data_IF_689113574133
#
_entry.id   IF_689113574133
#
_cell.length_a   1.000
_cell.length_b   1.000
_cell.length_c   1.000
_cell.angle_alpha   90.00
_cell.angle_beta   90.00
_cell.angle_gamma   90.00
#
_symmetry.space_group_name_H-M   'P 1'
#
loop_
_entity.id
_entity.type
_entity.pdbx_description
1 polymer ?
#
# COMPACT_ATOMS: atom_id res chain seq x y z
N UNK A 1 9.89 49.98 22.85
CA UNK A 1 8.38 49.28 22.82
C UNK A 1 8.14 48.53 21.54
N UNK A 2 9.23 49.10 20.51
CA UNK A 2 8.52 48.16 18.97
C UNK A 2 9.30 47.14 18.90
N UNK A 3 10.24 46.51 19.64
CA UNK A 3 10.80 45.59 19.05
C UNK A 3 10.73 44.52 20.30
N UNK A 4 9.76 44.70 21.10
CA UNK A 4 9.20 43.79 21.75
C UNK A 4 7.71 43.11 20.70
N UNK A 5 7.04 43.86 20.27
CA UNK A 5 5.81 44.14 19.13
C UNK A 5 6.32 43.37 18.49
N UNK A 6 7.33 43.32 17.53
CA UNK A 6 7.79 43.07 16.37
C UNK A 6 7.75 41.20 16.75
N UNK A 7 9.06 40.96 18.03
CA UNK A 7 9.20 39.66 18.70
C UNK A 7 7.74 39.05 18.61
N UNK A 8 6.70 39.64 19.11
CA UNK A 8 5.11 38.82 19.49
C UNK A 8 4.59 38.65 18.25
N UNK A 9 4.77 39.73 17.54
CA UNK A 9 4.36 39.34 15.84
C UNK A 9 4.75 37.93 15.35
N UNK A 10 6.24 37.96 15.30
CA UNK A 10 6.92 36.81 14.88
C UNK A 10 6.28 35.56 15.45
N UNK A 11 6.61 35.15 16.69
CA UNK A 11 5.90 34.36 17.50
C UNK A 11 4.68 33.69 16.90
N UNK A 12 3.88 34.89 17.28
CA UNK A 12 2.02 34.44 16.60
C UNK A 12 2.22 34.01 15.16
N UNK A 13 2.77 34.96 14.52
CA UNK A 13 3.52 34.14 13.04
C UNK A 13 3.28 32.54 13.08
N UNK A 14 4.51 32.46 13.85
CA UNK A 14 5.23 31.02 13.86
C UNK A 14 4.08 29.75 14.10
N UNK A 15 3.52 30.14 15.18
CA UNK A 15 2.55 29.99 16.04
C UNK A 15 0.88 29.21 14.88
N UNK A 16 0.35 30.38 14.29
CA UNK A 16 -0.68 30.05 13.17
C UNK A 16 -0.16 29.55 11.96
N UNK A 17 1.06 29.37 11.81
CA UNK A 17 1.99 28.66 10.33
C UNK A 17 1.70 27.26 10.80
N UNK A 18 2.74 26.67 12.11
CA UNK A 18 2.66 25.29 12.34
C UNK A 18 1.23 25.09 12.89
N UNK A 19 0.17 25.52 13.51
CA UNK A 19 -0.98 25.15 13.39
C UNK A 19 -0.93 24.90 12.33
N UNK A 20 -1.61 25.92 10.93
CA UNK A 20 -1.82 25.50 9.44
C UNK A 20 -1.26 24.30 8.93
N UNK A 21 0.14 24.37 9.39
CA UNK A 21 0.72 22.91 9.02
C UNK A 21 0.31 21.44 9.44
N UNK A 22 0.13 21.58 10.61
CA UNK A 22 -0.56 20.62 11.52
C UNK A 22 -1.95 20.06 11.00
N UNK A 23 -2.87 21.44 10.04
CA UNK A 23 -3.78 20.81 10.03
C UNK A 23 -4.06 19.89 8.49
N UNK A 24 -3.30 20.49 7.94
CA UNK A 24 -2.99 19.96 6.36
C UNK A 24 -2.67 18.53 6.43
N UNK A 25 -1.71 18.10 7.86
CA UNK A 25 -1.18 16.73 7.64
C UNK A 25 -2.30 16.11 7.84
N UNK A 26 -3.17 16.48 8.97
CA UNK A 26 -4.63 15.68 9.00
C UNK A 26 -5.47 15.16 8.25
N UNK A 27 -5.81 16.50 6.66
CA UNK A 27 -6.69 16.18 5.65
C UNK A 27 -5.90 15.52 4.58
N UNK A 28 -4.77 15.11 4.71
CA UNK A 28 -4.15 14.28 3.58
C UNK A 28 -4.37 12.80 4.20
N UNK A 29 -4.34 12.37 5.67
CA UNK A 29 -5.08 10.98 5.95
C UNK A 29 -6.60 11.29 5.97
N UNK A 30 -7.26 12.08 5.50
CA UNK A 30 -8.41 12.21 5.47
C UNK A 30 -9.05 11.21 4.23
N UNK A 31 -9.85 9.84 4.55
CA UNK A 31 -10.75 9.34 3.59
C UNK A 31 -9.87 8.47 2.63
N UNK A 32 -8.79 7.72 2.78
CA UNK A 32 -8.54 6.69 2.17
C UNK A 32 -9.39 5.55 1.94
N UNK A 33 -10.27 5.45 1.05
CA UNK A 33 -11.54 4.28 1.16
C UNK A 33 -10.62 3.36 -0.10
N UNK A 34 -10.90 2.12 0.32
CA UNK A 34 -10.54 0.94 -0.50
C UNK A 34 -9.47 -0.23 0.04
N UNK A 35 -8.58 -0.75 -0.36
CA UNK A 35 -7.51 -1.82 0.02
C UNK A 35 -6.43 -1.48 -0.21
N UNK A 36 -6.13 -0.33 -0.86
CA UNK A 36 -4.82 0.24 -1.42
C UNK A 36 -4.24 1.64 -0.44
N UNK A 37 -4.26 1.31 0.60
CA UNK A 37 -4.70 2.38 1.88
C UNK A 37 -3.37 1.92 2.89
N UNK A 38 -2.71 3.01 3.17
CA UNK A 38 -1.17 2.83 4.77
C UNK A 38 -2.18 1.97 5.90
N UNK A 39 -1.33 0.77 6.42
CA UNK A 39 -1.88 -0.09 6.87
C UNK A 39 -2.60 -1.54 6.07
N UNK A 40 -2.57 -1.47 4.72
CA UNK A 40 -3.05 -2.89 4.12
C UNK A 40 -4.53 -3.23 4.98
N UNK A 41 -5.33 -2.20 4.74
CA UNK A 41 -6.87 -3.11 5.55
C UNK A 41 -7.64 -4.17 4.85
N UNK A 42 -6.96 -4.44 3.78
CA UNK A 42 -7.38 -5.07 2.82
C UNK A 42 -6.66 -6.83 2.93
N UNK A 43 -5.36 -6.91 3.48
CA UNK A 43 -4.29 -7.36 3.77
C UNK A 43 -3.59 -8.22 2.29
N UNK A 44 -3.65 -7.10 1.50
CA UNK A 44 -3.12 -7.38 0.05
C UNK A 44 -1.91 -8.19 0.17
N UNK A 45 -1.64 -9.45 -1.05
CA UNK A 45 -0.56 -9.80 -1.31
C UNK A 45 -0.02 -8.67 -2.67
N UNK A 46 1.60 -9.02 -3.38
CA UNK A 46 1.87 -8.29 -4.52
C UNK A 46 1.58 -9.69 -5.40
N UNK A 47 1.42 -8.93 -6.62
CA UNK A 47 1.42 -9.63 -7.51
C UNK A 47 2.36 -9.31 -8.45
N UNK A 48 3.33 -10.34 -9.41
CA UNK A 48 3.60 -11.20 -9.16
C UNK A 48 4.37 -11.81 -7.60
N UNK A 49 4.73 -12.44 -6.84
CA UNK A 49 5.65 -12.81 -5.99
C UNK A 49 7.04 -12.68 -6.16
N UNK A 50 7.37 -11.51 -5.53
CA UNK A 50 8.74 -10.92 -5.86
C UNK A 50 9.95 -11.57 -4.59
N UNK A 51 10.96 -12.05 -5.26
CA UNK A 51 12.13 -12.33 -3.79
C UNK A 51 12.53 -11.16 -3.00
N UNK A 52 12.18 -10.43 -3.12
CA UNK A 52 12.22 -9.12 -1.67
C UNK A 52 11.05 -8.50 -1.41
N UNK A 53 9.87 -9.80 -1.50
CA UNK A 53 8.73 -9.17 -0.75
C UNK A 53 9.13 -9.59 0.65
N UNK A 54 8.24 -9.14 2.03
CA UNK A 54 8.46 -9.50 2.74
C UNK A 54 7.05 -9.93 3.26
N UNK A 55 7.43 -11.26 3.85
CA UNK A 55 6.31 -12.21 4.02
C UNK A 55 5.66 -12.23 5.40
N UNK A 56 4.59 -11.53 6.21
CA UNK A 56 3.87 -11.99 7.40
C UNK A 56 3.71 -13.08 7.60
N UNK A 57 4.44 -13.44 9.02
CA UNK A 57 4.40 -14.51 9.67
C UNK A 57 2.55 -14.96 9.52
N UNK A 58 1.67 -13.87 9.31
CA UNK A 58 0.08 -13.97 9.98
C UNK A 58 -0.78 -14.18 8.27
N UNK A 59 -0.18 -14.31 7.35
CA UNK A 59 -0.54 -13.94 5.98
C UNK A 59 -1.89 -14.66 5.63
N UNK A 60 -2.31 -14.33 4.95
CA UNK A 60 -4.03 -14.54 4.52
C UNK A 60 -3.77 -16.22 3.67
N UNK A 61 -4.28 -17.11 3.69
CA UNK A 61 -4.17 -18.64 3.27
C UNK A 61 -4.34 -18.24 1.86
N UNK A 62 -4.62 -17.55 1.04
CA UNK A 62 -4.90 -17.37 -0.34
C UNK A 62 -3.27 -16.35 -0.95
N UNK A 63 -3.00 -16.01 -0.25
CA UNK A 63 -1.40 -15.29 -0.16
C UNK A 63 -0.45 -16.10 -0.19
N UNK A 64 -0.57 -17.14 0.95
CA UNK A 64 0.29 -18.19 1.21
C UNK A 64 0.29 -19.01 -0.42
N UNK A 65 -0.74 -19.78 -0.38
CA UNK A 65 -1.32 -20.38 -1.80
C UNK A 65 -0.66 -20.16 -3.21
N UNK A 66 -0.48 -18.89 -3.31
CA UNK A 66 0.07 -18.09 -4.34
C UNK A 66 1.28 -18.12 -4.05
N UNK A 67 2.29 -18.41 -3.10
CA UNK A 67 3.42 -18.61 -3.43
C UNK A 67 3.51 -19.82 -3.90
N UNK A 68 2.87 -20.79 -3.33
CA UNK A 68 3.53 -22.26 -3.14
C UNK A 68 3.42 -22.52 -4.55
N UNK A 69 2.19 -21.96 -5.54
CA UNK A 69 2.15 -22.27 -6.91
C UNK A 69 2.86 -21.58 -7.62
N UNK A 70 3.63 -19.72 -7.31
CA UNK A 70 4.00 -19.50 -8.44
C UNK A 70 5.52 -18.85 -7.39
N UNK A 71 6.71 -19.68 -8.21
CA UNK A 71 7.70 -19.24 -7.67
C UNK A 71 7.94 -17.52 -7.35
N UNK A 72 8.79 -16.94 -6.48
CA UNK A 72 8.86 -15.48 -6.16
C UNK A 72 10.24 -15.34 -7.67
N UNK A 73 10.07 -13.76 -8.26
CA UNK A 73 10.87 -13.88 -8.84
C UNK A 73 11.55 -12.45 -8.96
N UNK A 74 13.04 -12.55 -9.51
CA UNK A 74 13.32 -10.60 -8.95
C UNK A 74 13.62 -10.12 -10.48
N UNK A 75 12.76 -10.49 -11.36
CA UNK A 75 12.87 -9.80 -12.98
C UNK A 75 12.11 -8.67 -12.61
N UNK A 76 12.24 -7.63 -13.42
CA UNK A 76 11.93 -5.98 -13.10
C UNK A 76 10.60 -6.38 -14.21
N UNK A 77 9.75 -5.58 -13.73
CA UNK A 77 8.64 -5.31 -14.36
C UNK A 77 8.39 -5.11 -15.98
N UNK A 78 8.10 -5.61 -17.07
CA UNK A 78 8.40 -5.36 -18.28
C UNK A 78 9.02 -6.39 -18.78
N UNK A 79 9.59 -7.22 -18.14
CA UNK A 79 10.30 -8.92 -18.41
C UNK A 79 9.40 -9.48 -19.10
N UNK A 80 10.16 -10.63 -19.70
CA UNK A 80 9.61 -11.41 -20.23
C UNK A 80 8.83 -12.68 -19.32
N UNK A 81 9.90 -12.97 -18.07
CA UNK A 81 9.71 -13.63 -16.79
C UNK A 81 8.85 -12.89 -15.91
N UNK A 82 8.61 -11.51 -15.86
CA UNK A 82 7.78 -10.88 -14.60
C UNK A 82 6.41 -10.93 -15.60
N UNK A 83 6.16 -10.78 -17.16
CA UNK A 83 4.48 -11.43 -17.63
C UNK A 83 4.09 -12.29 -17.12
N UNK A 84 5.07 -13.58 -17.54
CA UNK A 84 4.79 -14.44 -17.34
C UNK A 84 4.18 -15.02 -16.01
N UNK A 85 4.94 -14.53 -15.13
CA UNK A 85 4.73 -14.79 -13.80
C UNK A 85 3.95 -14.16 -13.47
N UNK A 86 3.16 -12.88 -13.77
CA UNK A 86 2.01 -12.29 -13.34
C UNK A 86 0.41 -12.55 -13.79
N UNK A 87 0.81 -13.12 -14.83
CA UNK A 87 -0.21 -13.69 -15.46
C UNK A 87 -0.78 -15.35 -14.64
N UNK A 88 0.29 -16.17 -14.30
CA UNK A 88 0.40 -16.98 -13.77
C UNK A 88 -0.29 -16.73 -11.51
N UNK A 89 0.66 -15.39 -11.34
CA UNK A 89 -0.19 -14.89 -9.99
C UNK A 89 -1.76 -14.52 -10.05
N UNK A 90 -1.93 -13.92 -11.01
CA UNK A 90 -3.55 -13.43 -11.49
C UNK A 90 -4.31 -14.77 -11.56
N UNK A 91 -3.98 -15.61 -11.86
CA UNK A 91 -4.91 -16.78 -11.96
C UNK A 91 -4.81 -17.83 -10.86
N UNK A 92 -3.52 -17.94 -10.16
CA UNK A 92 -3.56 -18.27 -8.88
C UNK A 92 -4.29 -17.66 -7.86
N UNK A 93 -4.45 -16.53 -7.66
CA UNK A 93 -5.41 -15.50 -6.98
C UNK A 93 -7.09 -15.77 -6.86
N UNK A 94 -7.39 -15.71 -8.63
CA UNK A 94 -8.51 -15.86 -8.62
C UNK A 94 -8.99 -17.59 -8.38
N UNK A 95 -8.20 -18.30 -8.90
CA UNK A 95 -8.69 -19.29 -8.49
C UNK A 95 -8.86 -20.09 -7.14
N UNK A 96 -7.91 -19.31 -6.32
CA UNK A 96 -8.12 -19.04 -4.16
C UNK A 96 -9.20 -18.51 -4.17
N UNK A 97 -9.94 -17.77 -4.61
CA UNK A 97 -11.14 -17.26 -4.67
C UNK A 97 -10.82 -15.76 -3.91
N UNK A 98 -9.73 -15.37 -4.02
CA UNK A 98 -9.12 -13.81 -4.46
C UNK A 98 -9.42 -12.57 -5.26
N UNK A 99 -10.02 -11.70 -4.91
CA UNK A 99 -10.15 -10.15 -6.42
C UNK A 99 -8.80 -10.20 -6.76
N UNK A 100 -8.41 -9.79 -8.21
CA UNK A 100 -7.24 -9.04 -8.11
C UNK A 100 -7.71 -7.34 -8.30
N UNK A 101 -6.64 -7.00 -7.85
CA UNK A 101 -6.70 -5.24 -7.56
C UNK A 101 -5.47 -5.11 -8.47
N UNK A 102 -5.60 -4.27 -9.65
CA UNK A 102 -4.89 -3.28 -10.57
C UNK A 102 -4.61 -2.30 -9.59
N UNK A 103 -3.07 -1.89 -9.71
CA UNK A 103 -2.51 -0.87 -8.98
C UNK A 103 -2.10 0.52 -9.92
N UNK A 104 -3.05 1.19 -10.19
CA UNK A 104 -2.50 1.92 -11.40
C UNK A 104 -1.78 3.20 -10.38
N UNK A 105 -2.15 3.45 -8.88
CA UNK A 105 -1.18 4.86 -8.41
C UNK A 105 0.10 4.17 -7.32
N UNK A 106 0.82 3.58 -7.98
CA UNK A 106 1.85 2.89 -7.17
C UNK A 106 1.80 3.84 -6.07
N UNK A 107 2.68 3.69 -4.88
CA UNK A 107 2.97 4.42 -3.66
C UNK A 107 4.32 3.33 -3.48
N UNK A 108 4.87 4.41 -1.82
CA UNK A 108 5.79 3.32 -1.44
C UNK A 108 5.53 2.21 -1.30
N UNK A 109 4.20 2.41 0.03
CA UNK A 109 3.84 1.29 0.48
C UNK A 109 2.94 0.30 -0.28
N UNK A 110 2.69 0.55 -1.65
CA UNK A 110 2.36 -0.38 -2.35
C UNK A 110 2.65 -0.30 -3.88
N UNK A 111 3.82 -0.47 -3.84
CA UNK A 111 4.82 -0.73 -5.08
C UNK A 111 4.72 -1.55 -5.92
N UNK A 112 4.21 -2.16 -6.02
CA UNK A 112 3.85 -3.51 -7.25
C UNK A 112 2.34 -2.93 -8.04
N UNK A 113 2.28 -3.94 -9.19
CA UNK A 113 1.54 -2.99 -10.35
C UNK A 113 -0.03 -4.05 -9.99
N UNK A 114 -0.09 -4.95 -9.16
CA UNK A 114 -1.30 -5.88 -9.24
C UNK A 114 -1.05 -6.17 -7.84
N UNK A 115 -1.87 -6.60 -7.11
CA UNK A 115 -2.51 -6.97 -5.83
C UNK A 115 -3.49 -8.06 -5.42
N UNK A 116 -3.65 -9.64 -5.26
CA UNK A 116 -4.04 -9.96 -4.68
C UNK A 116 -5.26 -9.78 -3.64
N UNK A 117 -6.15 -9.48 -3.28
CA UNK A 117 -6.95 -9.16 -2.27
C UNK A 117 -7.74 -10.79 -1.82
N UNK A 118 -6.97 -10.81 -1.11
CA UNK A 118 -7.83 -12.48 -0.34
C UNK A 118 -8.98 -12.33 0.60
N UNK A 119 -9.77 -13.82 0.34
CA UNK A 119 -11.62 -13.65 0.76
C UNK A 119 -11.08 -14.00 1.87
N UNK A 120 -11.11 -12.53 2.77
CA UNK A 120 -11.71 -12.87 3.98
C UNK A 120 -13.26 -12.85 4.63
N UNK A 121 -13.62 -13.98 5.23
CA UNK A 121 -14.75 -14.49 5.31
C UNK A 121 -15.19 -13.47 6.18
N UNK A 122 -16.26 -12.52 6.71
CA UNK A 122 -16.63 -11.36 7.89
C UNK A 122 -16.59 -12.29 9.05
N UNK A 123 -16.19 -11.70 10.30
CA UNK A 123 -15.75 -12.37 11.75
C UNK A 123 -17.33 -11.83 12.04
N UNK A 124 -17.62 -13.04 12.22
CA UNK A 124 -19.15 -13.51 13.25
C UNK A 124 -18.56 -13.17 14.60
#
# INVERSE_FOLDING_TARGET
MQLKLINLMRVLILLVSSIFLCSLATLVQASCKGCLCVGDPCRLCSLPPMTTDKIAEDEPETCKKIRDQVAPISSPPGTNEYFASIDKSTMACIKNGGDVIKNSRRSEAFPARAYCKPYIPPKN
#
